data_IF_029159580831
#
_entry.id   IF_029159580831
#
_cell.length_a   1.000
_cell.length_b   1.000
_cell.length_c   1.000
_cell.angle_alpha   90.00
_cell.angle_beta   90.00
_cell.angle_gamma   90.00
#
_symmetry.space_group_name_H-M   'P 1'
#
loop_
_entity.id
_entity.type
_entity.pdbx_description
1 polymer ?
#
# COMPACT_ATOMS: atom_id res chain seq x y z
N UNK A 1 3.63 10.19 0.38
CA UNK A 1 3.90 9.74 -1.25
C UNK A 1 2.65 9.69 -1.98
N UNK A 2 2.38 9.47 -3.04
CA UNK A 2 1.28 9.09 -4.05
C UNK A 2 2.44 8.34 -5.32
N UNK A 3 1.71 7.27 -5.68
CA UNK A 3 2.40 6.30 -6.65
C UNK A 3 0.92 6.16 -7.55
N UNK A 4 1.49 6.56 -8.95
CA UNK A 4 0.17 6.48 -10.15
C UNK A 4 1.03 5.35 -10.75
N UNK A 5 0.12 3.97 -11.00
CA UNK A 5 0.38 3.41 -11.87
C UNK A 5 -0.77 3.48 -13.19
N UNK A 6 0.20 3.72 -14.83
CA UNK A 6 -0.75 3.52 -15.74
C UNK A 6 -1.19 1.71 -16.17
N UNK A 7 -2.28 1.71 -17.01
CA UNK A 7 -1.96 0.74 -17.52
C UNK A 7 -1.43 0.02 -18.32
N UNK A 8 -0.91 -1.18 -17.89
CA UNK A 8 -0.06 -1.90 -19.18
C UNK A 8 1.59 -1.53 -18.80
N UNK A 9 1.30 -0.06 -17.85
CA UNK A 9 3.06 -0.02 -17.63
C UNK A 9 3.07 -0.60 -15.72
N UNK A 10 4.80 -0.68 -16.30
CA UNK A 10 5.13 -1.96 -15.48
C UNK A 10 5.64 -1.34 -13.90
N UNK A 11 6.45 0.37 -14.76
CA UNK A 11 6.74 0.93 -13.54
C UNK A 11 5.43 2.22 -13.12
N UNK A 12 5.41 2.67 -12.22
CA UNK A 12 4.37 3.60 -12.07
C UNK A 12 5.35 5.40 -11.85
N UNK A 13 4.69 6.29 -11.81
CA UNK A 13 5.25 7.31 -11.34
C UNK A 13 4.82 8.05 -9.94
N UNK A 14 5.66 8.85 -9.08
CA UNK A 14 5.70 8.99 -7.83
C UNK A 14 5.77 10.39 -7.32
N UNK A 15 5.52 11.20 -6.50
CA UNK A 15 5.33 11.82 -6.09
C UNK A 15 5.33 11.76 -4.83
N UNK A 16 6.68 12.86 -3.69
CA UNK A 16 6.54 12.48 -2.64
C UNK A 16 6.19 13.78 -1.74
N UNK A 17 6.05 13.94 -0.26
CA UNK A 17 5.67 15.17 0.25
C UNK A 17 7.22 15.77 0.59
N UNK A 18 8.01 15.70 -0.12
CA UNK A 18 9.31 16.26 0.55
C UNK A 18 9.17 18.17 0.48
N UNK A 19 10.15 18.72 0.64
CA UNK A 19 10.32 20.54 0.88
C UNK A 19 11.11 20.52 -0.19
N UNK A 20 11.11 21.21 -1.20
CA UNK A 20 9.26 21.60 -1.78
C UNK A 20 8.98 20.22 -2.51
N UNK A 21 7.47 19.99 -2.65
CA UNK A 21 7.02 18.79 -3.35
C UNK A 21 7.55 19.30 -5.07
N UNK A 22 8.03 18.29 -5.70
CA UNK A 22 8.54 18.11 -7.06
C UNK A 22 7.48 18.05 -7.76
N UNK A 23 7.60 17.73 -9.54
CA UNK A 23 7.09 17.17 -10.47
C UNK A 23 6.88 15.59 -10.01
N UNK A 24 6.00 15.38 -10.37
CA UNK A 24 6.02 13.79 -10.60
C UNK A 24 6.87 13.03 -11.16
N UNK A 25 7.56 12.07 -9.95
CA UNK A 25 9.50 11.65 -11.09
C UNK A 25 8.33 9.91 -11.31
N UNK A 26 9.73 9.44 -12.28
CA UNK A 26 9.45 7.68 -12.72
C UNK A 26 9.77 7.21 -11.41
N UNK A 27 9.01 6.07 -11.16
CA UNK A 27 9.06 5.13 -10.05
C UNK A 27 10.15 4.11 -10.44
N UNK A 28 11.36 4.42 -9.30
CA UNK A 28 12.44 3.60 -9.39
C UNK A 28 12.37 1.87 -9.79
N UNK A 29 11.20 1.31 -9.55
CA UNK A 29 11.62 -0.26 -9.91
C UNK A 29 10.10 -0.63 -10.19
N UNK A 30 9.40 -1.78 -11.22
CA UNK A 30 8.46 -2.12 -11.31
C UNK A 30 7.34 -2.30 -10.10
N UNK A 31 6.02 -1.85 -9.92
CA UNK A 31 5.20 -2.75 -8.59
C UNK A 31 5.28 -3.92 -8.63
N UNK A 32 5.48 -4.93 -9.37
CA UNK A 32 5.83 -5.75 -9.49
C UNK A 32 7.04 -6.54 -8.66
N UNK A 33 8.12 -5.83 -8.42
CA UNK A 33 9.59 -6.18 -7.30
C UNK A 33 9.13 -5.97 -6.43
N UNK A 34 9.54 -6.51 -5.71
CA UNK A 34 9.45 -6.13 -3.88
C UNK A 34 10.47 -5.69 -3.76
N UNK A 35 11.98 -4.88 -4.08
CA UNK A 35 12.42 -4.00 -3.41
C UNK A 35 12.71 -3.19 -4.39
N UNK A 36 13.45 -1.68 -3.48
CA UNK A 36 13.65 -0.63 -4.65
C UNK A 36 12.60 -0.14 -4.87
N UNK A 37 11.22 0.10 -4.65
CA UNK A 37 10.34 1.25 -4.68
C UNK A 37 9.35 1.47 -3.11
N UNK A 38 8.99 2.65 -3.10
CA UNK A 38 8.32 3.11 -1.94
C UNK A 38 7.11 2.27 -0.99
N UNK A 39 6.52 1.71 -2.22
CA UNK A 39 5.33 0.98 -1.90
C UNK A 39 5.46 -0.16 -1.08
N UNK A 40 6.55 -0.90 -1.94
CA UNK A 40 7.10 -2.37 -1.20
C UNK A 40 7.79 -2.32 0.17
N UNK A 41 8.18 -1.27 0.28
CA UNK A 41 9.29 -0.90 1.73
C UNK A 41 7.55 -0.47 2.88
N UNK A 42 7.62 0.28 2.30
CA UNK A 42 6.03 0.33 3.35
C UNK A 42 5.32 -0.98 3.80
N UNK A 43 5.06 -1.61 2.72
CA UNK A 43 4.34 -2.94 3.10
C UNK A 43 5.28 -4.35 3.45
N UNK A 44 6.68 -4.09 3.57
CA UNK A 44 7.38 -4.86 3.97
C UNK A 44 7.66 -5.84 5.65
N UNK A 45 7.36 -4.79 6.14
CA UNK A 45 6.51 -4.78 7.82
C UNK A 45 5.24 -5.92 7.73
N UNK A 46 4.32 -5.73 7.14
CA UNK A 46 3.25 -6.42 6.30
C UNK A 46 2.98 -8.00 6.00
N UNK A 47 4.09 -7.86 5.21
CA UNK A 47 3.92 -8.69 4.08
C UNK A 47 5.12 -10.03 4.91
N UNK A 48 6.08 -9.78 5.86
CA UNK A 48 7.07 -10.17 6.15
C UNK A 48 6.54 -10.33 8.01
N UNK A 49 7.39 -11.08 8.69
CA UNK A 49 6.93 -10.99 9.72
C UNK A 49 8.17 -9.80 11.00
N UNK A 50 7.31 -8.93 11.36
CA UNK A 50 8.14 -8.02 12.33
C UNK A 50 7.19 -8.02 13.12
N UNK A 51 8.00 -7.92 14.28
CA UNK A 51 7.32 -8.30 16.14
C UNK A 51 7.23 -6.52 16.57
N UNK A 52 7.85 -5.46 16.05
CA UNK A 52 7.62 -4.29 16.01
C UNK A 52 6.23 -3.54 15.12
N UNK A 53 5.62 -4.10 14.43
CA UNK A 53 4.29 -3.86 14.25
C UNK A 53 3.19 -4.57 14.15
N UNK A 54 1.90 -3.52 14.31
CA UNK A 54 1.05 -4.02 14.11
C UNK A 54 0.45 -3.75 13.00
N UNK A 55 -0.68 -4.22 12.37
CA UNK A 55 -1.37 -3.97 11.07
C UNK A 55 -2.71 -4.76 10.95
N UNK A 56 -3.75 -3.45 10.23
CA UNK A 56 -4.72 -4.20 9.49
C UNK A 56 -4.92 -3.73 7.74
N UNK A 57 -5.12 -5.08 7.45
CA UNK A 57 -5.53 -4.82 6.33
C UNK A 57 -7.11 -4.81 5.72
N UNK A 58 -7.43 -4.06 4.74
CA UNK A 58 -9.05 -4.25 4.47
C UNK A 58 -8.87 -4.29 3.17
N UNK A 59 -9.83 -4.73 2.90
CA UNK A 59 -9.81 -4.94 1.06
C UNK A 59 -11.39 -5.31 0.48
N UNK A 60 -12.17 -4.92 -0.35
CA UNK A 60 -13.56 -5.79 -0.44
C UNK A 60 -13.05 -6.75 -1.63
N UNK A 61 -12.36 -6.77 -2.19
CA UNK A 61 -11.53 -8.13 -2.84
C UNK A 61 -9.96 -8.86 -2.08
N UNK A 62 -10.20 -8.96 -1.41
CA UNK A 62 -9.29 -9.69 -0.40
C UNK A 62 -8.16 -10.69 -1.31
N UNK A 63 -6.81 -10.87 -1.27
CA UNK A 63 -6.40 -12.14 -1.62
C UNK A 63 -6.39 -13.17 -1.18
N UNK A 64 -6.87 -14.17 -2.19
CA UNK A 64 -6.82 -15.83 -1.37
C UNK A 64 -8.43 -15.78 -1.09
N UNK A 65 -9.91 -14.95 -0.96
CA UNK A 65 -10.78 -14.76 -0.59
C UNK A 65 -11.58 -14.71 -1.55
N UNK A 66 -12.61 -15.33 -1.77
CA UNK A 66 -13.99 -15.40 -3.33
C UNK A 66 -14.89 -14.54 -2.35
N UNK A 67 -15.93 -14.25 -3.21
CA UNK A 67 -17.52 -13.91 -2.87
C UNK A 67 -17.81 -12.93 -1.23
N UNK A 68 -16.30 -12.07 -1.63
CA UNK A 68 -16.43 -11.48 0.08
C UNK A 68 -17.77 -10.11 -0.85
N UNK A 69 -18.88 -10.24 0.36
CA UNK A 69 -20.03 -9.08 0.27
C UNK A 69 -20.01 -7.76 1.35
N UNK A 70 -19.41 -6.85 0.58
CA UNK A 70 -19.30 -5.67 1.51
C UNK A 70 -19.92 -4.70 1.04
N UNK A 71 -20.02 -3.49 1.91
CA UNK A 71 -20.93 -2.20 1.11
C UNK A 71 -19.87 -1.01 1.15
N UNK A 72 -19.03 -1.43 1.18
CA UNK A 72 -17.39 -0.58 0.71
C UNK A 72 -16.66 -1.28 -0.21
N UNK A 73 -16.20 -0.50 -1.21
CA UNK A 73 -15.35 -0.45 -2.22
C UNK A 73 -13.77 -0.53 -1.91
N UNK A 74 -13.77 0.20 -0.62
CA UNK A 74 -12.29 0.35 0.03
C UNK A 74 -11.16 -0.32 0.39
N UNK A 75 -9.85 -0.19 -0.21
CA UNK A 75 -9.07 -0.73 0.06
C UNK A 75 -7.72 -0.05 0.52
N UNK A 76 -6.66 -1.01 1.55
CA UNK A 76 -5.41 -0.08 2.33
C UNK A 76 -4.90 -0.98 3.29
N UNK A 77 -3.79 -0.30 3.96
CA UNK A 77 -3.14 -0.90 5.30
C UNK A 77 -3.36 -0.18 5.98
N UNK A 78 -3.64 -0.30 7.04
CA UNK A 78 -3.04 0.51 8.43
C UNK A 78 -1.76 0.06 9.23
N UNK A 79 -0.63 0.57 9.00
CA UNK A 79 0.97 0.15 10.03
C UNK A 79 0.70 0.52 10.87
N UNK A 80 0.85 -0.07 12.62
CA UNK A 80 1.44 0.96 13.37
C UNK A 80 2.52 0.06 14.19
N UNK A 81 3.51 1.26 14.35
CA UNK A 81 4.39 1.08 15.28
C UNK A 81 4.14 0.77 16.52
N UNK A 82 4.98 -0.37 17.33
CA UNK A 82 5.18 -0.87 18.36
C UNK A 82 5.84 -0.04 19.41
N UNK A 83 6.87 0.81 19.34
CA UNK A 83 8.01 1.80 19.79
C UNK A 83 7.90 2.69 19.91
N UNK A 84 6.66 3.51 19.02
CA UNK A 84 6.83 4.96 18.88
C UNK A 84 5.38 5.32 18.43
N UNK A 85 5.22 6.51 18.84
CA UNK A 85 3.93 6.91 18.64
C UNK A 85 3.53 7.43 17.21
N UNK A 86 3.73 6.42 16.21
CA UNK A 86 3.54 6.64 14.63
C UNK A 86 3.14 5.17 13.91
N UNK A 87 2.48 5.88 12.59
CA UNK A 87 1.64 4.64 11.92
C UNK A 87 1.80 5.29 10.48
N UNK A 88 1.49 4.00 9.84
CA UNK A 88 1.91 4.77 8.16
C UNK A 88 -0.12 4.13 7.77
N UNK A 89 -0.85 4.99 6.88
CA UNK A 89 -1.51 4.48 6.37
C UNK A 89 -1.97 4.61 5.08
N UNK A 90 -2.27 3.71 4.54
CA UNK A 90 -2.16 3.05 3.09
C UNK A 90 -2.90 3.18 2.18
N UNK A 91 -3.56 3.70 1.28
CA UNK A 91 -4.61 3.76 0.25
C UNK A 91 -4.59 3.43 -1.01
N UNK A 92 -5.50 1.92 -1.86
CA UNK A 92 -4.90 2.11 -2.90
C UNK A 92 -5.94 1.64 -3.57
N UNK A 93 -5.85 0.79 -4.89
CA UNK A 93 -7.24 0.79 -5.50
C UNK A 93 -6.38 -0.72 -6.36
N UNK A 94 -6.06 -1.68 -5.56
CA UNK A 94 -5.42 -2.84 -6.16
C UNK A 94 -6.50 -3.75 -5.48
N UNK A 95 -6.89 -4.93 -6.09
CA UNK A 95 -7.90 -5.85 -5.92
C UNK A 95 -7.04 -6.76 -5.21
N UNK A 96 -7.09 -7.95 -4.30
CA UNK A 96 -5.79 -9.42 -4.12
C UNK A 96 -4.63 -8.80 -3.88
N UNK A 97 -4.25 -8.08 -3.29
CA UNK A 97 -3.38 -6.79 -2.70
C UNK A 97 -3.39 -6.09 -1.18
N UNK A 98 -2.66 -6.07 -0.25
CA UNK A 98 -1.19 -7.16 -0.08
C UNK A 98 -1.93 -8.38 -0.01
N UNK A 99 -1.16 -9.48 0.06
CA UNK A 99 -1.23 -10.84 0.40
C UNK A 99 -0.53 -10.71 2.25
N UNK A 100 -1.29 -10.16 2.96
CA UNK A 100 -0.27 -10.12 4.26
C UNK A 100 0.29 -11.51 4.78
N UNK A 101 1.59 -11.58 5.20
CA UNK A 101 2.21 -12.69 5.92
C UNK A 101 2.26 -13.76 4.87
N UNK A 102 2.67 -13.88 3.44
CA UNK A 102 2.48 -14.45 2.39
C UNK A 102 4.17 -14.03 1.61
N UNK A 103 4.63 -12.82 1.62
CA UNK A 103 5.40 -12.38 1.36
C UNK A 103 4.69 -10.98 0.28
N UNK A 104 5.58 -10.72 -0.62
CA UNK A 104 5.05 -9.47 -1.51
C UNK A 104 4.15 -10.31 -2.49
N UNK A 105 3.49 -9.72 -2.95
CA UNK A 105 2.78 -10.87 -4.06
C UNK A 105 1.77 -9.92 -5.02
N UNK A 106 2.66 -8.77 -5.90
CA UNK A 106 1.55 -8.25 -6.83
C UNK A 106 0.79 -9.14 -7.75
N UNK A 107 -1.07 -8.91 -7.98
CA UNK A 107 -1.77 -9.43 -8.65
C UNK A 107 -1.34 -9.62 -10.14
N UNK A 108 -0.91 -10.74 -11.07
CA UNK A 108 -0.82 -10.98 -12.32
C UNK A 108 -1.84 -9.82 -13.28
N UNK A 109 -3.18 -10.04 -12.90
CA UNK A 109 -3.82 -9.19 -13.75
C UNK A 109 -3.81 -7.61 -13.55
N UNK A 110 -3.87 -7.42 -12.64
CA UNK A 110 -3.56 -5.76 -12.25
C UNK A 110 -2.36 -5.12 -13.24
N UNK A 111 -1.29 -5.85 -13.98
CA UNK A 111 -0.43 -5.28 -14.85
C UNK A 111 -1.59 -4.68 -15.57
N UNK A 112 -2.35 -4.77 -16.23
CA UNK A 112 -3.08 -4.54 -17.36
C UNK A 112 -4.15 -3.44 -16.89
N UNK A 113 -4.40 -3.24 -15.43
CA UNK A 113 -4.21 -2.04 -14.81
C UNK A 113 -4.07 -0.78 -14.34
N UNK A 114 -4.78 0.52 -14.45
CA UNK A 114 -4.31 1.64 -13.86
C UNK A 114 -4.51 1.56 -12.29
N UNK A 115 -3.58 2.15 -11.58
CA UNK A 115 -3.63 2.15 -9.88
C UNK A 115 -2.90 3.33 -9.53
N UNK A 116 -3.69 3.55 -7.99
CA UNK A 116 -3.48 4.92 -7.55
C UNK A 116 -2.88 4.05 -5.98
N UNK A 117 -1.72 4.20 -5.33
CA UNK A 117 -1.90 4.27 -4.51
C UNK A 117 -1.16 5.29 -3.55
N UNK A 118 -1.60 5.54 -2.15
CA UNK A 118 -1.23 6.92 -1.20
C UNK A 118 -0.79 6.46 0.13
N UNK A 119 0.68 6.91 0.64
CA UNK A 119 0.76 6.75 1.63
C UNK A 119 0.31 7.81 2.60
N UNK A 120 0.28 8.04 3.74
CA UNK A 120 -0.26 8.66 4.97
C UNK A 120 0.72 8.25 6.04
N UNK A 121 1.72 9.18 6.09
CA UNK A 121 2.14 9.43 7.91
C UNK A 121 1.66 10.08 9.10
N UNK A 122 0.77 9.64 9.66
CA UNK A 122 0.01 9.83 10.78
C UNK A 122 0.96 9.32 11.97
N UNK A 123 0.11 10.00 12.73
CA UNK A 123 0.28 9.42 14.21
C UNK A 123 -0.36 8.28 14.88
N UNK A 124 -0.01 7.47 15.93
CA UNK A 124 -1.44 6.39 16.43
C UNK A 124 -2.32 6.86 16.69
N UNK A 125 -1.90 8.14 17.63
CA UNK A 125 -3.29 8.97 18.32
C UNK A 125 -4.13 9.08 17.93
N UNK A 126 -3.92 9.47 16.33
CA UNK A 126 -5.07 9.98 15.27
C UNK A 126 -5.64 9.06 14.35
N UNK A 127 -5.87 7.54 14.92
CA UNK A 127 -5.79 6.27 14.14
C UNK A 127 -7.42 6.20 14.67
N UNK A 128 -7.61 6.43 15.92
CA UNK A 128 -9.01 6.46 16.77
C UNK A 128 -10.15 6.91 15.99
N UNK A 129 -9.84 8.18 14.90
CA UNK A 129 -10.23 9.24 14.38
C UNK A 129 -10.65 8.73 13.52
N UNK A 130 -10.11 8.47 12.65
CA UNK A 130 -10.10 7.45 11.30
C UNK A 130 -11.24 6.25 10.99
N UNK A 131 -12.57 6.73 10.38
CA UNK A 131 -13.46 5.51 10.62
C UNK A 131 -14.11 5.13 9.39
#
# INVERSE_FOLDING_TARGET
AIVYKAPGQANGKIIEATAPAGDWQEGAQALNNRDQHSFATALQDVVGNNQNVKFLAYNNAPPGVANVITKSNSKGVIILATNADSAAWIVHTVPGFPAAKTGYNWPLAENARGHLLICLTILESQINAIG
#
